data_IF_059135011969
#
_entry.id   IF_059135011969
#
_cell.length_a   1.000
_cell.length_b   1.000
_cell.length_c   1.000
_cell.angle_alpha   90.00
_cell.angle_beta   90.00
_cell.angle_gamma   90.00
#
_symmetry.space_group_name_H-M   'P 1'
#
loop_
_entity.id
_entity.type
_entity.pdbx_description
1 polymer ?
#
# COMPACT_ATOMS: atom_id res chain seq x y z
N UNK A 1 -20.27 14.28 -4.55
CA UNK A 1 -19.50 13.13 -4.00
C UNK A 1 -18.31 12.26 -4.31
N UNK A 2 -17.70 12.15 -3.75
CA UNK A 2 -16.60 11.81 -3.68
C UNK A 2 -16.52 10.23 -4.87
N UNK A 3 -16.04 10.07 -5.67
CA UNK A 3 -15.76 8.52 -6.79
C UNK A 3 -15.05 8.07 -6.30
N UNK A 4 -15.10 6.27 -6.95
CA UNK A 4 -14.06 5.78 -6.67
C UNK A 4 -12.59 5.78 -7.51
N UNK A 5 -12.20 6.57 -8.50
CA UNK A 5 -11.21 7.38 -8.61
C UNK A 5 -11.00 8.27 -8.25
N UNK A 6 -11.35 8.93 -7.72
CA UNK A 6 -11.17 10.42 -6.44
C UNK A 6 -10.58 9.43 -4.88
N UNK A 7 -11.28 8.56 -4.69
CA UNK A 7 -10.55 7.86 -3.29
C UNK A 7 -9.25 7.56 -3.61
N UNK A 8 -9.38 6.51 -4.83
CA UNK A 8 -7.94 5.61 -5.37
C UNK A 8 -6.56 6.97 -5.61
N UNK A 9 -6.71 8.05 -6.56
CA UNK A 9 -5.67 8.91 -6.28
C UNK A 9 -5.20 9.39 -5.08
N UNK A 10 -6.23 9.73 -3.83
CA UNK A 10 -6.60 10.24 -2.65
C UNK A 10 -5.59 9.13 -2.06
N UNK A 11 -5.68 8.08 -1.85
CA UNK A 11 -4.60 6.78 -1.42
C UNK A 11 -3.84 7.15 -1.71
N UNK A 12 -2.99 7.21 -3.37
CA UNK A 12 -1.69 7.60 -3.04
C UNK A 12 -1.12 8.90 -2.60
N UNK A 13 -1.90 9.64 -3.08
CA UNK A 13 -1.64 11.55 -2.43
C UNK A 13 -1.22 11.22 -0.50
N UNK A 14 -2.17 10.80 -0.39
CA UNK A 14 -1.92 10.66 1.36
C UNK A 14 -0.62 10.28 1.90
N UNK A 15 -0.31 8.87 1.54
CA UNK A 15 0.60 8.06 1.40
C UNK A 15 2.21 8.91 1.54
N UNK A 16 2.11 9.14 0.18
CA UNK A 16 3.36 10.20 -0.32
C UNK A 16 3.32 11.54 0.34
N UNK A 17 2.27 11.81 1.03
CA UNK A 17 2.85 12.95 1.91
C UNK A 17 3.16 12.19 3.52
N UNK A 18 2.94 10.94 3.43
CA UNK A 18 3.04 10.69 4.87
C UNK A 18 2.08 11.03 6.16
N UNK A 19 0.63 11.49 5.63
CA UNK A 19 -0.24 11.67 6.33
C UNK A 19 -1.57 10.87 6.20
N UNK A 20 -1.03 10.54 7.17
CA UNK A 20 -2.31 8.65 7.98
C UNK A 20 -3.45 9.11 8.62
N UNK A 21 -3.63 10.22 8.84
CA UNK A 21 -4.64 11.23 9.44
C UNK A 21 -5.45 11.15 8.16
N UNK A 22 -4.99 11.76 7.13
CA UNK A 22 -5.41 11.90 5.95
C UNK A 22 -6.29 10.64 5.27
N UNK A 23 -4.95 9.73 5.20
CA UNK A 23 -5.21 8.45 4.45
C UNK A 23 -6.67 7.61 5.21
N UNK A 24 -6.77 8.05 6.60
CA UNK A 24 -7.69 7.04 7.37
C UNK A 24 -8.99 7.82 7.10
N UNK A 25 -9.55 8.61 6.90
CA UNK A 25 -10.42 9.51 5.95
C UNK A 25 -11.09 8.81 5.45
N UNK A 26 -10.23 8.09 4.74
CA UNK A 26 -10.89 7.71 3.39
C UNK A 26 -10.95 6.10 3.34
N UNK A 27 -11.37 5.77 4.73
CA UNK A 27 -11.68 4.29 5.33
C UNK A 27 -13.06 4.20 5.82
N UNK A 28 -13.56 3.75 5.02
CA UNK A 28 -14.91 3.24 5.92
C UNK A 28 -14.52 2.91 7.79
N UNK A 29 -15.58 3.40 8.37
CA UNK A 29 -15.30 2.85 9.55
C UNK A 29 -15.75 1.36 10.10
N UNK A 30 -15.81 1.00 9.18
CA UNK A 30 -16.28 -0.69 9.37
C UNK A 30 -15.25 -1.68 8.08
N UNK A 31 -14.01 -0.90 7.87
CA UNK A 31 -13.38 -1.12 6.87
C UNK A 31 -13.03 -2.90 6.88
N UNK A 32 -13.08 -3.56 6.09
CA UNK A 32 -12.38 -4.87 5.90
C UNK A 32 -11.15 -4.92 4.84
N UNK A 33 -9.73 -5.41 5.74
CA UNK A 33 -8.60 -5.80 4.69
C UNK A 33 -8.49 -7.04 4.84
N UNK A 34 -7.75 -7.47 3.49
CA UNK A 34 -7.87 -9.08 3.42
C UNK A 34 -6.10 -8.85 2.88
N UNK A 35 -5.35 -8.03 3.39
CA UNK A 35 -4.25 -8.03 2.95
C UNK A 35 -3.76 -8.82 4.30
N UNK A 36 -2.88 -10.16 4.15
CA UNK A 36 -2.09 -10.69 4.91
C UNK A 36 -1.10 -10.37 6.40
N UNK A 37 -0.80 -9.40 5.29
CA UNK A 37 0.38 -8.45 6.54
C UNK A 37 -0.50 -7.53 7.50
N UNK A 38 -1.58 -7.07 7.30
CA UNK A 38 -1.73 -5.99 8.40
C UNK A 38 -3.12 -6.47 9.32
N UNK A 39 -3.15 -6.09 10.29
CA UNK A 39 -3.89 -6.14 11.31
C UNK A 39 -5.84 -5.79 10.66
N UNK A 40 -6.06 -6.16 11.37
CA UNK A 40 -8.03 -6.35 10.64
C UNK A 40 -8.23 -4.98 10.67
N UNK A 41 -9.25 -4.48 10.27
CA UNK A 41 -9.71 -2.72 10.20
C UNK A 41 -8.98 -2.01 9.59
N UNK A 42 -9.39 -1.05 10.41
CA UNK A 42 -8.90 0.36 9.65
C UNK A 42 -7.73 0.71 10.54
N UNK A 43 -7.76 0.29 11.61
CA UNK A 43 -6.61 0.50 12.36
C UNK A 43 -5.16 -0.04 12.02
N UNK A 44 -5.46 -0.74 11.90
CA UNK A 44 -4.65 -2.20 11.41
C UNK A 44 -3.86 -1.85 10.05
N UNK A 45 -5.21 -1.28 9.07
CA UNK A 45 -4.37 -0.67 7.44
C UNK A 45 -3.43 0.68 7.66
N UNK A 46 -3.84 1.77 8.69
CA UNK A 46 -3.01 2.81 9.26
C UNK A 46 -1.66 2.44 9.92
N UNK A 47 -1.51 1.07 10.66
CA UNK A 47 0.37 0.55 11.04
C UNK A 47 0.82 0.28 10.27
N UNK A 48 0.08 -0.87 8.55
CA UNK A 48 0.95 -1.63 8.03
C UNK A 48 1.73 -0.46 7.41
N UNK A 49 1.18 0.99 7.23
CA UNK A 49 1.55 2.08 6.56
C UNK A 49 2.69 2.79 6.89
N UNK A 50 2.21 3.21 8.06
CA UNK A 50 3.06 3.85 9.19
C UNK A 50 4.18 2.78 9.11
N UNK A 51 4.78 1.37 9.28
CA UNK A 51 5.77 0.51 9.21
C UNK A 51 6.52 0.80 7.91
N UNK A 52 5.53 1.07 6.63
CA UNK A 52 6.31 1.13 5.66
C UNK A 52 6.97 2.49 5.48
N UNK A 53 6.32 3.40 5.95
CA UNK A 53 6.49 5.05 6.36
C UNK A 53 8.25 4.95 6.99
N UNK A 54 7.73 4.41 7.95
CA UNK A 54 9.39 4.01 9.03
C UNK A 54 10.47 3.19 8.80
N UNK A 55 10.18 2.33 7.48
CA UNK A 55 11.02 1.64 6.86
C UNK A 55 11.68 2.47 6.16
N UNK A 56 10.98 3.18 5.74
CA UNK A 56 11.78 3.69 4.08
C UNK A 56 11.90 4.96 3.66
N UNK A 57 13.34 5.80 3.69
CA UNK A 57 13.20 6.94 3.38
C UNK A 57 12.46 7.32 2.37
N UNK A 58 12.38 8.56 2.00
CA UNK A 58 11.58 9.14 0.48
C UNK A 58 10.49 7.34 0.48
N UNK A 59 9.52 6.96 1.43
CA UNK A 59 8.66 6.61 0.52
C UNK A 59 7.45 7.37 0.48
N UNK A 60 7.26 6.65 -1.12
CA UNK A 60 6.04 7.33 -2.06
C UNK A 60 4.95 6.13 -2.76
N UNK A 61 4.06 6.80 -3.16
CA UNK A 61 3.08 5.74 -4.06
C UNK A 61 2.86 6.86 -5.18
N UNK A 62 2.70 6.08 -6.35
CA UNK A 62 2.73 6.22 -8.00
C UNK A 62 1.51 5.51 -8.26
N UNK A 63 0.86 6.37 -8.67
CA UNK A 63 -0.46 5.62 -9.82
C UNK A 63 -0.11 5.50 -11.07
N UNK A 64 -0.07 4.11 -11.14
CA UNK A 64 0.10 3.57 -12.61
C UNK A 64 -1.26 3.87 -13.29
N UNK A 65 -2.35 3.20 -12.95
CA UNK A 65 -3.53 2.84 -13.37
C UNK A 65 -4.61 2.91 -12.39
N UNK A 66 -5.73 2.94 -12.63
CA UNK A 66 -7.10 3.31 -11.93
C UNK A 66 -8.13 3.30 -12.89
N UNK A 67 -9.13 2.30 -12.70
CA UNK A 67 -10.33 1.64 -13.40
C UNK A 67 -11.36 1.60 -12.10
N UNK A 68 -12.72 3.11 -12.57
CA UNK A 68 -13.60 3.01 -11.51
C UNK A 68 -14.64 2.26 -12.18
N UNK A 69 -15.73 1.27 -11.48
CA UNK A 69 -16.53 0.89 -11.75
C UNK A 69 -17.72 1.02 -11.17
N UNK A 70 -17.54 2.02 -10.56
CA UNK A 70 -18.76 2.06 -9.77
C UNK A 70 -18.43 2.09 -8.39
N UNK A 71 -19.08 0.67 -7.54
CA UNK A 71 -19.02 0.43 -6.34
C UNK A 71 -17.94 -0.31 -6.70
N UNK A 72 -17.01 -0.64 -7.15
CA UNK A 72 -15.83 -0.85 -6.62
C UNK A 72 -14.88 -0.52 -7.84
N UNK A 73 -13.74 0.06 -7.75
CA UNK A 73 -12.19 0.53 -7.73
C UNK A 73 -11.02 -0.57 -7.85
N UNK A 74 -10.30 0.03 -8.99
CA UNK A 74 -8.86 -0.68 -8.97
C UNK A 74 -8.22 0.15 -9.26
N UNK A 75 -6.83 0.14 -8.18
CA UNK A 75 -5.62 0.88 -8.49
C UNK A 75 -4.53 -0.13 -8.74
N UNK A 76 -3.67 0.48 -9.78
CA UNK A 76 -2.12 -0.20 -9.79
C UNK A 76 -1.17 0.71 -9.43
N UNK A 77 -0.33 0.55 -8.32
CA UNK A 77 0.53 1.47 -8.15
C UNK A 77 1.63 0.53 -7.32
N UNK A 78 2.99 1.88 -7.92
CA UNK A 78 4.42 1.43 -7.28
C UNK A 78 4.95 2.41 -6.37
N UNK A 79 4.88 2.01 -5.35
CA UNK A 79 6.10 2.20 -3.73
C UNK A 79 7.48 2.05 -4.34
N UNK A 80 8.14 3.71 -3.71
CA UNK A 80 9.58 3.38 -4.03
C UNK A 80 9.72 4.07 -2.82
N UNK A 81 11.10 4.06 -2.41
CA UNK A 81 11.67 4.10 -1.04
C UNK A 81 12.90 3.93 -0.70
N UNK A 82 14.17 4.71 0.01
CA UNK A 82 14.70 3.19 0.20
C UNK A 82 15.02 2.44 1.83
N UNK A 83 15.29 1.34 2.03
CA UNK A 83 15.10 0.13 3.09
C UNK A 83 16.37 0.76 4.33
N UNK A 84 15.75 1.56 5.18
CA UNK A 84 16.90 2.45 6.16
C UNK A 84 15.97 1.88 7.19
N UNK A 85 15.37 1.24 7.62
CA UNK A 85 14.71 1.07 8.91
C UNK A 85 14.13 -0.54 8.63
N UNK A 86 14.01 -1.30 9.66
CA UNK A 86 13.56 -3.08 9.71
C UNK A 86 12.01 -2.73 9.21
N UNK A 87 11.99 -3.50 8.42
CA UNK A 87 10.82 -3.94 8.09
C UNK A 87 10.41 -5.74 8.15
N UNK A 88 9.37 -5.69 8.30
CA UNK A 88 8.80 -7.56 8.63
C UNK A 88 10.17 -7.98 9.07
N UNK A 89 10.58 -7.58 10.39
CA UNK A 89 11.63 -8.93 10.62
C UNK A 89 13.02 -8.24 9.63
N UNK A 90 12.92 -8.03 8.47
CA UNK A 90 14.36 -7.32 7.71
C UNK A 90 14.81 -6.27 8.46
N UNK A 91 16.60 -6.52 8.42
CA UNK A 91 17.24 -5.27 9.05
C UNK A 91 17.39 -4.29 7.58
N UNK A 92 17.62 -3.27 8.06
CA UNK A 92 18.01 -2.31 7.23
C UNK A 92 18.85 -2.58 5.78
N UNK A 93 18.64 -2.63 4.68
CA UNK A 93 19.94 -2.95 3.89
C UNK A 93 20.34 -1.70 2.63
N UNK A 94 19.70 -0.78 2.81
CA UNK A 94 19.72 0.70 2.06
C UNK A 94 19.66 0.35 0.57
N UNK A 95 19.23 -0.83 0.34
CA UNK A 95 18.40 -0.81 -1.03
C UNK A 95 17.43 0.39 -1.33
N UNK A 96 17.52 0.55 -2.88
CA UNK A 96 16.22 1.05 -2.94
C UNK A 96 14.95 0.04 -3.72
N UNK A 97 14.12 0.13 -2.97
CA UNK A 97 12.44 -0.50 -3.06
C UNK A 97 11.61 -0.11 -3.98
N UNK A 98 11.37 -1.11 -4.91
CA UNK A 98 10.06 -1.10 -5.82
C UNK A 98 9.14 -2.01 -5.55
N UNK A 99 8.35 -1.49 -5.13
CA UNK A 99 6.92 -2.53 -5.20
C UNK A 99 5.57 -1.90 -5.48
N UNK A 100 5.06 -3.10 -6.72
CA UNK A 100 4.24 -2.89 -7.39
C UNK A 100 3.32 -3.45 -6.60
N UNK A 101 1.96 -2.96 -6.87
CA UNK A 101 0.90 -3.74 -6.49
C UNK A 101 -0.61 -3.10 -7.23
N UNK A 102 -1.57 -4.50 -7.14
CA UNK A 102 -2.78 -4.33 -7.49
C UNK A 102 -3.85 -4.31 -6.50
N UNK A 103 -4.77 -3.05 -6.24
CA UNK A 103 -5.70 -2.79 -5.01
C UNK A 103 -7.19 -2.65 -5.93
N UNK A 104 -7.83 -3.76 -4.58
CA UNK A 104 -9.26 -3.76 -4.98
C UNK A 104 -9.82 -3.60 -4.04
N UNK A 105 -10.94 -2.01 -3.99
CA UNK A 105 -11.87 -1.45 -3.28
C UNK A 105 -12.91 -1.83 -3.63
N UNK A 106 -14.22 -2.18 -2.38
CA UNK A 106 -15.48 -1.66 -2.69
C UNK A 106 -15.77 -0.39 -1.91
N UNK A 107 -16.28 0.47 -2.56
CA UNK A 107 -16.81 1.89 -2.57
C UNK A 107 -18.40 2.23 -1.45
N UNK A 108 -18.51 2.18 -0.28
CA UNK A 108 -19.86 2.20 0.04
C UNK A 108 -19.67 3.55 1.08
N UNK A 109 -20.54 4.16 0.69
CA UNK A 109 -20.92 5.65 1.52
C UNK A 109 -19.96 6.52 1.50
N UNK A 110 -19.22 6.60 -0.12
CA UNK A 110 -18.17 7.66 -0.51
C UNK A 110 -17.16 7.29 -0.21
N UNK A 111 -16.74 6.04 0.69
CA UNK A 111 -15.37 5.75 1.51
C UNK A 111 -15.16 4.22 1.02
N UNK A 112 -13.53 4.03 0.84
CA UNK A 112 -13.57 2.68 0.63
C UNK A 112 -13.22 1.94 2.07
N UNK A 113 -14.29 0.88 1.51
CA UNK A 113 -15.12 -0.17 2.41
C UNK A 113 -14.36 -1.58 2.49
N UNK A 114 -13.71 -1.97 1.52
CA UNK A 114 -13.43 -3.64 1.49
C UNK A 114 -12.38 -3.53 0.61
N UNK A 115 -11.13 -3.98 1.12
CA UNK A 115 -9.71 -4.04 0.11
C UNK A 115 -9.33 -5.51 -0.08
N UNK A 116 -8.83 -5.80 -1.11
CA UNK A 116 -7.94 -6.93 -1.62
C UNK A 116 -7.03 -6.37 -2.42
N UNK A 117 -5.52 -6.82 -2.03
CA UNK A 117 -4.23 -6.47 -3.23
C UNK A 117 -3.13 -7.29 -3.37
N UNK A 118 -2.72 -7.66 -4.41
CA UNK A 118 -1.53 -8.93 -4.46
C UNK A 118 -0.45 -7.58 -4.87
N UNK A 119 1.11 -8.50 -4.12
CA UNK A 119 2.32 -7.29 -4.05
C UNK A 119 3.22 -8.10 -4.64
N UNK A 120 4.21 -7.55 -5.34
CA UNK A 120 5.53 -8.44 -5.85
C UNK A 120 6.30 -8.60 -4.34
N UNK A 121 5.75 -9.43 -3.51
CA UNK A 121 6.65 -9.54 -2.15
C UNK A 121 7.37 -9.77 -2.39
N UNK A 122 7.87 -11.07 -3.04
CA UNK A 122 8.88 -12.23 -3.19
C UNK A 122 10.25 -11.24 -3.38
N UNK A 123 10.02 -10.17 -4.54
CA UNK A 123 10.85 -9.55 -5.27
C UNK A 123 11.33 -8.45 -4.12
N UNK A 124 10.60 -7.87 -3.58
CA UNK A 124 10.76 -7.03 -2.31
C UNK A 124 11.70 -7.64 -1.73
N UNK A 125 11.71 -8.90 -0.63
CA UNK A 125 12.89 -9.45 0.12
C UNK A 125 13.90 -9.73 -0.69
N UNK A 126 14.29 -9.90 -2.10
CA UNK A 126 15.17 -10.34 -3.06
C UNK A 126 15.64 -9.00 -2.99
N UNK A 127 14.81 -7.71 -2.97
CA UNK A 127 15.49 -6.61 -2.72
C UNK A 127 16.25 -5.63 -1.60
N UNK A 128 15.46 -6.55 -0.38
CA UNK A 128 15.86 -6.60 0.58
C UNK A 128 17.32 -7.03 1.42
N UNK A 129 17.93 -8.12 0.35
CA UNK A 129 18.46 -9.11 0.40
C UNK A 129 18.31 -10.50 1.48
N UNK A 130 16.83 -10.34 1.74
CA UNK A 130 16.25 -11.62 2.99
C UNK A 130 16.33 -12.58 2.45
N UNK A 131 16.27 -12.98 0.95
CA UNK A 131 15.49 -14.04 -0.24
C UNK A 131 16.86 -14.02 -1.29
N UNK A 132 17.79 -15.05 -1.73
CA UNK A 132 18.47 -14.36 -2.36
C UNK A 132 17.62 -14.76 -3.89
N UNK A 133 18.37 -14.24 -4.51
CA UNK A 133 17.68 -13.29 -6.35
C UNK A 133 17.33 -14.88 -7.00
N UNK A 134 16.38 -15.12 -7.41
CA UNK A 134 16.07 -16.25 -8.47
C UNK A 134 16.64 -15.67 -10.16
N UNK A 135 17.21 -16.77 -10.62
CA UNK A 135 17.34 -16.59 -11.95
C UNK A 135 16.83 -18.05 -12.75
N UNK A 136 16.40 -17.64 -13.82
CA UNK A 136 16.33 -18.54 -14.67
C UNK A 136 17.61 -19.17 -15.46
N UNK A 137 17.87 -20.50 -15.08
CA UNK A 137 19.43 -21.05 -15.63
C UNK A 137 19.17 -21.22 -16.63
#
# INVERSE_FOLDING_TARGET
MTTGHQLAERFAETLTAHDLDAYSTLLHPDYVNHNRYAEPGKAGSVAIFRAFIDACDDFRAEVDDIIDAGDTVVGRYTYRGRHTGTFLGVPPSNAEIEMHTIDIWRVRDGLLAEHWDELNTLEVFQQMGAIPALTLA
#
